data_IF_394792648557
#
_entry.id   IF_394792648557
#
_cell.length_a   1.000
_cell.length_b   1.000
_cell.length_c   1.000
_cell.angle_alpha   90.00
_cell.angle_beta   90.00
_cell.angle_gamma   90.00
#
_symmetry.space_group_name_H-M   'P 1'
#
loop_
_entity.id
_entity.type
_entity.pdbx_description
1 polymer ?
#
# COMPACT_ATOMS: atom_id res chain seq x y z
N UNK A 1 -70.12 6.38 -25.88
CA UNK A 1 -69.60 8.17 -25.82
C UNK A 1 -69.64 8.23 -24.09
N UNK A 2 -68.38 9.06 -23.64
CA UNK A 2 -68.43 9.83 -22.80
C UNK A 2 -66.97 10.04 -22.65
N UNK A 3 -66.24 10.82 -23.26
CA UNK A 3 -64.70 11.62 -23.36
C UNK A 3 -64.84 12.60 -21.91
N UNK A 4 -63.42 13.02 -21.09
CA UNK A 4 -63.62 13.85 -20.15
C UNK A 4 -62.35 13.32 -19.51
N UNK A 5 -61.29 13.96 -18.97
CA UNK A 5 -60.29 14.72 -19.23
C UNK A 5 -58.81 14.92 -18.38
N UNK A 6 -57.85 15.13 -19.13
CA UNK A 6 -56.64 14.68 -18.34
C UNK A 6 -56.30 16.76 -18.19
N UNK A 7 -55.32 16.81 -17.17
CA UNK A 7 -53.35 17.06 -17.47
C UNK A 7 -52.83 17.11 -15.82
N UNK A 8 -51.65 17.57 -15.87
CA UNK A 8 -50.51 16.91 -16.69
C UNK A 8 -49.78 16.46 -15.72
N UNK A 9 -48.27 16.21 -17.01
CA UNK A 9 -47.59 15.44 -16.13
C UNK A 9 -45.94 16.26 -15.54
N UNK A 10 -45.34 15.68 -14.37
CA UNK A 10 -43.95 16.73 -14.34
C UNK A 10 -43.00 15.77 -14.75
N UNK A 11 -41.84 16.36 -15.01
CA UNK A 11 -40.53 15.59 -15.42
C UNK A 11 -39.89 15.73 -14.17
N UNK A 12 -39.47 14.04 -13.40
CA UNK A 12 -38.40 14.72 -12.58
C UNK A 12 -37.21 14.48 -13.54
N UNK A 13 -36.28 15.69 -12.91
CA UNK A 13 -35.31 16.31 -13.61
C UNK A 13 -33.97 14.84 -12.76
N UNK A 14 -32.95 14.76 -13.69
CA UNK A 14 -31.85 14.19 -13.32
C UNK A 14 -31.19 15.21 -12.45
N UNK A 15 -31.28 14.44 -10.81
CA UNK A 15 -30.40 14.83 -9.97
C UNK A 15 -28.86 13.79 -9.77
N UNK A 16 -27.79 14.82 -10.24
CA UNK A 16 -26.86 14.59 -9.98
C UNK A 16 -25.93 13.47 -8.98
N UNK A 17 -25.52 12.48 -9.14
CA UNK A 17 -24.71 11.80 -7.78
C UNK A 17 -23.69 10.94 -8.70
N UNK A 18 -23.33 11.53 -9.67
CA UNK A 18 -21.78 10.64 -9.38
C UNK A 18 -20.58 10.45 -7.88
N UNK A 19 -20.99 9.22 -7.58
CA UNK A 19 -20.05 8.52 -6.60
C UNK A 19 -19.00 8.57 -7.17
N UNK A 20 -18.13 10.06 -7.31
CA UNK A 20 -16.67 10.03 -7.33
C UNK A 20 -16.41 8.93 -6.06
N UNK A 21 -15.76 8.19 -7.01
CA UNK A 21 -14.64 7.49 -5.68
C UNK A 21 -13.59 8.53 -5.09
N UNK A 22 -14.03 9.17 -3.85
CA UNK A 22 -12.59 9.44 -3.23
C UNK A 22 -12.08 8.58 -2.44
N UNK A 23 -11.12 8.17 -3.48
CA UNK A 23 -9.52 7.63 -2.95
C UNK A 23 -8.60 8.45 -2.82
N UNK A 24 -8.75 9.18 -1.59
CA UNK A 24 -7.61 10.25 -1.55
C UNK A 24 -7.71 10.61 -0.26
N UNK A 25 -7.25 10.07 0.87
CA UNK A 25 -6.87 10.83 2.47
C UNK A 25 -7.03 9.62 3.27
N UNK A 26 -6.60 8.38 2.78
CA UNK A 26 -6.90 7.75 4.35
C UNK A 26 -5.61 6.92 4.96
N UNK A 27 -4.13 7.34 3.90
CA UNK A 27 -3.03 7.33 4.43
C UNK A 27 -2.45 7.80 5.44
N UNK A 28 -3.18 8.90 6.34
CA UNK A 28 -2.83 9.42 7.43
C UNK A 28 -3.44 9.07 8.74
N UNK A 29 -4.56 8.10 8.88
CA UNK A 29 -5.15 7.35 10.02
C UNK A 29 -4.42 6.18 10.33
N UNK A 30 -3.61 5.56 9.71
CA UNK A 30 -2.85 4.16 10.43
C UNK A 30 -1.33 4.83 11.01
N UNK A 31 -1.05 4.29 11.74
CA UNK A 31 0.71 4.60 12.49
C UNK A 31 1.11 4.18 11.33
N UNK A 32 2.53 4.70 11.00
CA UNK A 32 3.95 4.53 10.75
C UNK A 32 4.29 3.44 10.98
N UNK A 33 4.30 2.98 12.20
CA UNK A 33 4.51 2.08 13.12
C UNK A 33 3.54 1.59 13.79
N UNK A 34 3.12 -0.10 14.05
CA UNK A 34 2.60 -0.31 15.45
C UNK A 34 3.22 -0.63 16.39
N UNK A 35 3.49 -0.38 17.37
CA UNK A 35 4.10 0.03 18.17
C UNK A 35 3.78 -1.60 19.08
N UNK A 36 2.24 -1.82 19.12
CA UNK A 36 2.14 -3.38 19.74
C UNK A 36 2.68 -4.66 18.73
N UNK A 37 2.66 -4.22 17.40
CA UNK A 37 3.06 -5.32 16.80
C UNK A 37 5.09 -5.43 17.29
N UNK A 38 5.23 -4.93 17.62
CA UNK A 38 6.95 -4.43 18.19
C UNK A 38 7.45 -5.26 19.67
N UNK A 39 6.32 -4.96 20.38
CA UNK A 39 6.00 -5.11 21.49
C UNK A 39 6.08 -6.67 21.70
N UNK A 40 4.86 -6.95 20.87
CA UNK A 40 4.45 -8.68 20.86
C UNK A 40 6.22 -9.47 19.97
N UNK A 41 6.73 -8.66 18.95
CA UNK A 41 7.78 -8.89 19.03
C UNK A 41 8.81 -9.43 19.62
N UNK A 42 9.03 -8.52 20.72
CA UNK A 42 9.47 -8.97 21.46
C UNK A 42 9.39 -9.59 22.96
N UNK A 43 8.16 -9.66 23.12
CA UNK A 43 7.65 -10.89 24.11
C UNK A 43 7.88 -12.19 23.58
N UNK A 44 7.49 -12.39 21.90
CA UNK A 44 7.61 -13.56 21.35
C UNK A 44 9.00 -14.15 21.61
N UNK A 45 10.32 -13.30 21.79
CA UNK A 45 11.66 -13.83 21.49
C UNK A 45 12.43 -13.46 23.15
N UNK A 46 11.09 -13.17 24.15
CA UNK A 46 11.64 -13.34 25.58
C UNK A 46 13.22 -13.33 26.11
N UNK A 47 13.43 -14.40 25.65
CA UNK A 47 14.56 -15.35 26.04
C UNK A 47 15.68 -14.89 25.40
N UNK A 48 15.41 -13.75 24.52
CA UNK A 48 16.68 -13.16 23.22
C UNK A 48 16.85 -12.66 22.89
N UNK A 49 16.88 -10.89 23.69
CA UNK A 49 16.63 -9.78 23.21
C UNK A 49 17.46 -9.32 22.26
N UNK A 50 18.23 -10.39 22.00
CA UNK A 50 18.93 -9.68 20.23
C UNK A 50 18.66 -10.53 19.22
N UNK A 51 17.81 -11.60 19.65
CA UNK A 51 16.67 -11.96 18.00
C UNK A 51 15.85 -11.17 17.62
N UNK A 52 15.19 -10.42 18.14
CA UNK A 52 14.12 -9.13 17.87
C UNK A 52 15.18 -8.12 17.05
N UNK A 53 15.81 -7.94 17.92
CA UNK A 53 16.89 -6.79 16.92
C UNK A 53 17.58 -7.10 15.55
N UNK A 54 17.79 -7.93 15.71
CA UNK A 54 18.58 -8.78 14.11
C UNK A 54 17.33 -9.34 13.36
N UNK A 55 16.21 -9.54 13.73
CA UNK A 55 14.59 -9.66 12.85
C UNK A 55 14.71 -8.02 12.26
N UNK A 56 14.48 -7.25 13.55
CA UNK A 56 14.17 -5.18 13.00
C UNK A 56 15.30 -4.91 11.58
N UNK A 57 16.65 -5.56 11.75
CA UNK A 57 17.67 -5.14 11.26
C UNK A 57 17.98 -5.88 10.26
N UNK A 58 17.58 -7.14 9.65
CA UNK A 58 17.25 -7.66 8.85
C UNK A 58 16.23 -6.90 7.47
N UNK A 59 15.31 -6.75 8.36
CA UNK A 59 13.64 -6.09 7.48
C UNK A 59 14.44 -4.55 7.29
N UNK A 60 15.55 -4.00 7.74
CA UNK A 60 15.84 -2.49 7.39
C UNK A 60 16.96 -3.11 6.21
N UNK A 61 17.67 -4.50 6.36
CA UNK A 61 18.63 -4.38 5.41
C UNK A 61 17.86 -4.93 4.27
N UNK A 62 17.01 -5.65 3.93
CA UNK A 62 16.37 -6.04 2.98
C UNK A 62 15.02 -5.33 2.22
N UNK A 63 14.78 -4.13 3.00
CA UNK A 63 13.83 -3.07 2.28
C UNK A 63 14.34 -2.55 1.18
N UNK A 64 15.69 -1.85 0.90
CA UNK A 64 15.95 -0.88 -0.59
C UNK A 64 16.01 -2.46 -1.39
N UNK A 65 16.80 -3.13 -1.45
CA UNK A 65 16.66 -4.46 -2.74
C UNK A 65 15.10 -4.95 -3.03
N UNK A 66 14.50 -4.92 -1.77
CA UNK A 66 12.91 -5.28 -1.92
C UNK A 66 12.21 -4.35 -3.39
N UNK A 67 12.78 -3.09 -2.74
CA UNK A 67 11.84 -1.60 -4.03
C UNK A 67 13.08 -1.63 -5.05
N UNK A 68 14.08 -2.11 -4.86
CA UNK A 68 14.47 -1.92 -5.97
C UNK A 68 14.53 -3.22 -7.36
N UNK A 69 13.68 -4.62 -6.60
CA UNK A 69 13.26 -5.06 -7.53
C UNK A 69 12.13 -5.02 -8.27
N UNK A 70 11.29 -4.09 -7.34
CA UNK A 70 9.94 -3.67 -7.24
C UNK A 70 9.81 -2.49 -8.21
N UNK A 71 10.79 -1.90 -8.65
CA UNK A 71 10.97 -0.99 -9.48
C UNK A 71 11.39 -1.40 -10.58
N UNK A 72 12.23 -2.44 -10.72
CA UNK A 72 12.84 -3.44 -11.76
C UNK A 72 11.74 -3.70 -12.67
N UNK A 73 10.87 -4.58 -11.94
CA UNK A 73 9.54 -5.46 -12.69
C UNK A 73 8.43 -4.70 -12.96
N UNK A 74 8.38 -3.00 -12.44
CA UNK A 74 7.36 -2.04 -12.95
C UNK A 74 7.90 -1.46 -14.02
N UNK A 75 9.26 -1.02 -14.37
CA UNK A 75 9.87 -0.43 -15.17
C UNK A 75 10.25 -1.00 -16.91
N UNK A 76 10.45 -2.52 -16.19
CA UNK A 76 10.50 -3.33 -17.64
C UNK A 76 9.13 -4.29 -18.21
N UNK A 77 8.20 -3.97 -17.43
CA UNK A 77 6.23 -4.36 -17.76
C UNK A 77 6.64 -5.98 -17.51
N UNK A 78 7.48 -6.32 -16.56
CA UNK A 78 7.49 -7.61 -15.71
C UNK A 78 6.00 -7.78 -14.64
N UNK A 79 5.20 -8.56 -15.38
CA UNK A 79 3.52 -8.39 -14.70
C UNK A 79 3.79 -9.59 -13.30
N UNK A 80 4.36 -10.87 -13.51
CA UNK A 80 4.97 -11.34 -12.67
C UNK A 80 5.74 -11.42 -11.59
N UNK A 81 7.06 -10.62 -11.62
CA UNK A 81 7.80 -9.73 -10.86
C UNK A 81 7.27 -8.75 -10.25
N UNK A 82 6.44 -7.89 -10.42
CA UNK A 82 5.85 -6.78 -9.96
C UNK A 82 4.63 -6.94 -9.19
N UNK A 83 4.27 -7.87 -9.17
CA UNK A 83 3.00 -9.16 -8.00
C UNK A 83 3.77 -9.69 -7.39
N UNK A 84 5.14 -10.17 -7.20
CA UNK A 84 5.74 -11.07 -6.48
C UNK A 84 6.37 -9.81 -5.61
N UNK A 85 7.10 -9.00 -6.13
CA UNK A 85 7.94 -7.81 -5.54
C UNK A 85 6.88 -7.34 -4.48
N UNK A 86 5.21 -6.50 -5.12
CA UNK A 86 4.70 -5.57 -4.13
C UNK A 86 4.34 -6.71 -3.04
N UNK A 87 4.17 -7.93 -2.93
CA UNK A 87 3.53 -8.99 -2.16
C UNK A 87 4.65 -9.21 -0.57
N UNK A 88 5.48 -9.27 -1.47
CA UNK A 88 6.98 -9.39 -0.97
C UNK A 88 7.01 -8.20 0.04
N UNK A 89 6.49 -6.92 -0.05
CA UNK A 89 7.08 -5.98 0.25
C UNK A 89 5.66 -5.80 1.35
N UNK A 90 4.74 -5.91 0.82
CA UNK A 90 3.72 -5.91 2.03
C UNK A 90 3.71 -7.08 3.06
N UNK A 91 4.33 -8.21 3.10
CA UNK A 91 4.14 -9.25 3.94
C UNK A 91 5.30 -8.88 4.86
N UNK A 92 6.62 -8.46 4.61
CA UNK A 92 7.70 -7.74 5.11
C UNK A 92 7.01 -6.45 5.92
N UNK A 93 6.65 -5.92 5.15
CA UNK A 93 6.09 -4.66 6.22
C UNK A 93 5.23 -5.38 7.28
N UNK A 94 4.18 -6.29 7.16
CA UNK A 94 3.19 -6.02 8.22
C UNK A 94 3.95 -6.92 9.53
N UNK A 95 5.07 -7.66 8.89
CA UNK A 95 6.22 -8.62 10.34
C UNK A 95 6.76 -7.53 10.86
N UNK A 96 7.07 -6.15 11.16
CA UNK A 96 7.25 -5.24 11.41
C UNK A 96 6.67 -4.23 11.92
N UNK A 97 4.74 -4.20 11.88
CA UNK A 97 3.91 -3.83 12.15
C UNK A 97 4.35 -1.91 11.01
N UNK A 98 4.69 -2.10 10.33
CA UNK A 98 5.10 -1.51 9.02
C UNK A 98 3.71 -0.91 8.55
N UNK A 99 2.76 -0.75 9.14
CA UNK A 99 1.49 -0.25 8.74
C UNK A 99 1.19 0.45 7.26
N UNK A 100 1.65 1.96 7.13
CA UNK A 100 1.58 2.81 6.15
C UNK A 100 1.83 2.16 5.14
N UNK A 101 3.44 1.70 5.40
CA UNK A 101 3.75 0.42 4.01
C UNK A 101 3.80 -0.58 3.70
N UNK A 102 2.75 -1.12 4.20
CA UNK A 102 2.30 -2.16 3.50
C UNK A 102 0.80 -2.08 3.11
N UNK A 103 0.03 -0.80 3.36
CA UNK A 103 -1.11 -0.37 2.66
C UNK A 103 -0.71 0.41 1.36
N UNK A 104 0.19 1.08 1.30
CA UNK A 104 0.70 1.84 0.24
C UNK A 104 1.15 0.52 -0.87
N UNK A 105 2.06 -0.96 -0.41
CA UNK A 105 1.85 -1.72 -1.23
C UNK A 105 0.53 -2.89 -1.89
N UNK A 106 -0.08 -2.57 -0.89
CA UNK A 106 -1.84 -2.40 -1.28
C UNK A 106 -2.13 -1.94 -2.37
N UNK A 107 -2.61 -0.80 -2.30
CA UNK A 107 -2.67 0.29 -3.27
C UNK A 107 -1.78 -0.21 -4.43
N UNK A 108 -0.35 -0.84 -4.47
CA UNK A 108 0.17 -1.15 -5.55
C UNK A 108 -0.47 -2.03 -6.57
N UNK A 109 -0.85 -2.88 -5.54
CA UNK A 109 -1.45 -4.15 -5.56
C UNK A 109 -2.56 -4.29 -6.30
N UNK A 110 -3.44 -3.61 -5.99
CA UNK A 110 -4.47 -3.63 -6.58
C UNK A 110 -4.54 -2.58 -7.91
N UNK A 111 -3.99 -1.43 -7.81
CA UNK A 111 -3.22 -0.66 -9.24
C UNK A 111 -2.88 -1.47 -9.92
N UNK A 112 -2.11 -2.45 -10.30
CA UNK A 112 -1.35 -3.19 -11.02
C UNK A 112 -2.52 -4.54 -11.41
N UNK A 113 -3.36 -5.03 -10.24
CA UNK A 113 -4.00 -6.54 -10.65
C UNK A 113 -5.25 -5.23 -11.81
N UNK A 114 -6.38 -4.29 -11.54
CA UNK A 114 -6.67 -3.26 -12.16
C UNK A 114 -6.26 -2.73 -13.62
N UNK A 115 -5.14 -2.60 -13.77
CA UNK A 115 -4.56 -1.88 -14.47
C UNK A 115 -4.00 -2.78 -15.67
N UNK A 116 -3.77 -3.55 -15.27
CA UNK A 116 -2.73 -4.79 -16.63
C UNK A 116 -4.03 -5.44 -17.26
N UNK A 117 -5.68 -5.50 -16.36
CA UNK A 117 -6.34 -6.80 -16.47
C UNK A 117 -7.18 -6.78 -18.09
N UNK A 118 -7.27 -5.81 -18.43
CA UNK A 118 -6.99 -5.65 -19.82
C UNK A 118 -6.39 -4.67 -20.94
N UNK A 119 -5.24 -4.50 -20.42
CA UNK A 119 -4.23 -3.40 -21.03
C UNK A 119 -2.90 -4.57 -20.79
N UNK A 120 -2.07 -3.68 -21.84
CA UNK A 120 -0.27 -4.08 -21.72
C UNK A 120 0.11 -3.87 -20.52
N UNK A 121 0.89 -4.93 -19.78
CA UNK A 121 1.70 -4.71 -19.05
C UNK A 121 2.67 -3.89 -19.05
N UNK A 122 3.46 -3.76 -20.09
CA UNK A 122 4.89 -3.09 -20.54
C UNK A 122 4.18 -1.75 -20.84
N UNK A 123 3.02 -1.07 -21.08
CA UNK A 123 2.38 0.12 -20.92
C UNK A 123 1.99 1.06 -19.75
N UNK A 124 1.55 0.04 -18.65
CA UNK A 124 0.65 0.18 -17.43
C UNK A 124 1.84 0.59 -16.29
N UNK A 125 2.80 -0.87 -16.31
CA UNK A 125 3.37 -0.60 -15.56
C UNK A 125 4.46 0.47 -15.17
N UNK A 126 4.93 0.72 -16.32
CA UNK A 126 5.93 2.00 -15.69
C UNK A 126 5.16 3.25 -15.47
N UNK A 127 3.99 3.38 -15.61
CA UNK A 127 3.06 4.76 -15.44
C UNK A 127 2.97 4.49 -13.92
N UNK A 128 2.70 2.99 -13.33
CA UNK A 128 2.39 3.13 -12.31
C UNK A 128 3.81 3.23 -11.29
N UNK A 129 4.47 2.47 -11.56
CA UNK A 129 6.05 2.73 -10.87
C UNK A 129 6.32 4.47 -11.10
N UNK A 130 6.41 5.27 -11.79
CA UNK A 130 5.87 6.70 -11.57
C UNK A 130 5.10 7.47 -10.51
N UNK A 131 4.03 6.86 -10.49
CA UNK A 131 3.31 7.27 -9.37
C UNK A 131 3.05 7.36 -8.17
N UNK A 132 3.57 5.19 -7.76
CA UNK A 132 3.88 5.15 -6.87
C UNK A 132 4.88 4.75 -6.03
N UNK A 133 6.30 4.54 -6.57
CA UNK A 133 7.58 4.59 -6.12
C UNK A 133 7.98 5.71 -5.03
N UNK A 134 7.79 6.78 -5.43
CA UNK A 134 8.04 8.09 -5.03
C UNK A 134 7.19 7.63 -3.18
N UNK A 135 5.99 7.13 -3.11
CA UNK A 135 5.73 7.64 -1.92
C UNK A 135 5.95 6.20 -1.25
N UNK A 136 6.60 4.85 -2.11
CA UNK A 136 6.75 4.10 -1.42
C UNK A 136 8.25 4.26 -0.54
N UNK A 137 8.94 4.57 -1.78
CA UNK A 137 10.20 5.10 -1.29
C UNK A 137 10.14 6.05 0.00
N UNK A 138 9.94 6.89 0.09
CA UNK A 138 9.60 8.02 1.07
C UNK A 138 9.79 7.38 2.18
N UNK A 139 8.41 6.73 2.52
CA UNK A 139 7.39 6.02 3.12
C UNK A 139 8.75 4.68 4.23
N UNK A 140 9.17 4.17 3.28
CA UNK A 140 10.26 3.23 3.39
C UNK A 140 11.13 3.57 3.97
N UNK A 141 11.80 5.11 3.97
CA UNK A 141 12.68 5.60 4.47
C UNK A 141 12.63 6.19 5.85
N UNK A 142 11.01 6.63 5.80
CA UNK A 142 10.50 7.20 7.50
C UNK A 142 10.54 6.06 8.09
N UNK A 143 10.05 4.75 8.08
CA UNK A 143 10.09 3.70 8.55
C UNK A 143 11.30 2.71 9.01
N UNK A 144 12.44 2.73 8.26
CA UNK A 144 13.34 2.85 8.31
C UNK A 144 14.19 3.62 9.89
N UNK A 145 14.01 4.82 9.73
CA UNK A 145 14.62 5.88 10.27
C UNK A 145 13.89 5.74 11.48
N UNK A 146 12.53 5.45 11.76
CA UNK A 146 11.39 5.24 12.90
C UNK A 146 12.01 3.99 13.42
N UNK A 147 12.38 2.71 13.12
CA UNK A 147 13.17 1.55 13.37
C UNK A 147 14.21 1.71 14.05
N UNK A 148 15.22 1.88 13.43
CA UNK A 148 16.48 2.77 13.67
C UNK A 148 16.39 3.45 15.16
N UNK A 149 15.90 4.37 15.34
CA UNK A 149 15.44 5.19 16.39
C UNK A 149 15.07 4.11 17.67
N UNK A 150 14.06 3.43 17.50
CA UNK A 150 13.45 2.30 18.53
C UNK A 150 14.61 1.16 18.69
N UNK A 151 15.57 1.22 17.66
CA UNK A 151 16.65 0.18 18.29
C UNK A 151 18.11 0.71 18.59
N UNK A 152 18.11 1.73 18.80
CA UNK A 152 18.96 2.67 20.29
C UNK A 152 18.26 3.11 21.60
N UNK A 153 16.85 3.19 21.50
CA UNK A 153 16.33 3.81 22.77
C UNK A 153 16.07 2.45 23.93
N UNK A 154 15.75 1.11 23.06
CA UNK A 154 15.68 -0.06 23.75
C UNK A 154 16.88 -0.65 24.55
N UNK A 155 17.56 -0.30 25.43
CA UNK A 155 18.56 -1.01 26.14
C UNK A 155 18.77 -2.38 26.18
#
# INVERSE_FOLDING_TARGET
MTAITAPPRTPGGPGTGAKTPVLSGQDSTRPLLDHAVLDKLRADFDDYDEVWRVFVRNFIAALPPRIDKLRGALTTGDLAGAIDAVLSLKAASLQVGAERLASLALDLEVAVREGTRDRDPSGVLPWLAAEHLPRIRQRAGQTTYILEVHLKKTP
#
